data_IF_520331007747
#
_entry.id   IF_520331007747
#
_cell.length_a   1.000
_cell.length_b   1.000
_cell.length_c   1.000
_cell.angle_alpha   90.00
_cell.angle_beta   90.00
_cell.angle_gamma   90.00
#
_symmetry.space_group_name_H-M   'P 1'
#
loop_
_entity.id
_entity.type
_entity.pdbx_description
1 polymer ?
#
# COMPACT_ATOMS: atom_id res chain seq x y z
N UNK A 1 18.01 -8.86 29.02
CA UNK A 1 17.48 -8.08 27.41
C UNK A 1 18.99 -7.25 27.00
N UNK A 2 20.32 -8.09 26.36
CA UNK A 2 20.59 -7.32 25.06
C UNK A 2 20.40 -6.14 24.90
N UNK A 3 21.38 -5.45 24.51
CA UNK A 3 21.10 -4.31 24.08
C UNK A 3 21.88 -4.44 22.51
N UNK A 4 20.82 -4.25 21.55
CA UNK A 4 21.88 -4.80 20.39
C UNK A 4 22.40 -3.79 19.93
N UNK A 5 23.48 -3.57 19.41
CA UNK A 5 24.22 -2.85 18.90
C UNK A 5 23.97 -1.91 18.13
N UNK A 6 23.90 -0.53 18.06
CA UNK A 6 23.81 0.57 17.24
C UNK A 6 25.23 0.29 16.29
N UNK A 7 24.36 0.24 14.77
CA UNK A 7 25.06 0.25 13.16
C UNK A 7 25.43 1.53 13.25
N UNK A 8 26.33 1.88 13.72
CA UNK A 8 27.67 2.84 13.23
C UNK A 8 27.46 2.92 11.69
N UNK A 9 27.24 3.75 10.61
CA UNK A 9 28.12 3.87 9.41
C UNK A 9 26.86 3.67 8.41
N UNK A 10 26.23 5.25 7.49
CA UNK A 10 25.12 5.20 6.73
C UNK A 10 24.97 6.39 6.77
N UNK A 11 25.31 7.25 5.95
CA UNK A 11 24.73 8.64 6.43
C UNK A 11 23.22 8.81 5.94
N UNK A 12 22.51 9.15 7.31
CA UNK A 12 21.25 8.86 7.61
C UNK A 12 20.25 9.61 6.42
N UNK A 13 19.91 8.41 5.55
CA UNK A 13 19.34 9.32 4.32
C UNK A 13 17.85 9.74 4.74
N UNK A 14 17.38 10.86 4.61
CA UNK A 14 16.22 11.42 4.66
C UNK A 14 15.06 11.18 3.36
N UNK A 15 13.92 10.97 4.21
CA UNK A 15 12.52 10.56 3.15
C UNK A 15 11.62 11.90 3.79
N UNK A 16 11.07 12.38 2.33
CA UNK A 16 10.04 13.39 2.50
C UNK A 16 9.17 12.70 1.47
N UNK A 17 7.95 13.25 2.55
CA UNK A 17 6.70 12.12 1.59
C UNK A 17 5.28 13.05 1.81
N UNK A 18 4.19 13.19 1.09
CA UNK A 18 3.00 13.67 1.61
C UNK A 18 1.88 12.41 1.64
N UNK A 19 1.08 12.22 2.29
CA UNK A 19 0.18 11.08 2.31
C UNK A 19 -1.39 11.86 2.70
N UNK A 20 -2.03 11.51 2.17
CA UNK A 20 -3.68 11.34 3.09
C UNK A 20 -3.49 11.06 4.41
N UNK A 21 -4.23 11.81 5.59
CA UNK A 21 -4.80 11.85 6.75
C UNK A 21 -6.14 11.46 6.21
N UNK A 22 -6.72 10.12 6.62
CA UNK A 22 -7.40 9.37 6.51
C UNK A 22 -8.78 10.31 7.58
N UNK A 23 -8.02 10.18 9.10
CA UNK A 23 -8.69 11.38 9.78
C UNK A 23 -9.28 12.47 9.65
N UNK A 24 -8.26 13.40 9.20
CA UNK A 24 -8.42 14.90 8.62
C UNK A 24 -9.76 15.09 7.65
N UNK A 25 -9.03 14.21 6.79
CA UNK A 25 -9.91 14.11 5.24
C UNK A 25 -11.30 13.79 6.30
N UNK A 26 -12.20 12.71 6.74
CA UNK A 26 -13.24 12.66 7.53
C UNK A 26 -13.84 13.56 7.82
N UNK A 27 -12.58 14.20 8.71
CA UNK A 27 -12.95 15.61 9.48
C UNK A 27 -13.71 16.98 8.84
N UNK A 28 -13.31 16.55 7.17
CA UNK A 28 -14.01 17.88 6.18
C UNK A 28 -15.60 17.16 5.86
N UNK A 29 -15.57 16.28 6.01
CA UNK A 29 -17.12 15.72 5.94
C UNK A 29 -18.26 16.40 6.63
N UNK A 30 -17.77 16.89 7.67
CA UNK A 30 -18.36 16.87 9.00
C UNK A 30 -18.43 18.75 9.27
N UNK A 31 -17.96 19.75 7.95
CA UNK A 31 -17.79 20.77 8.06
C UNK A 31 -19.31 21.44 7.21
N UNK A 32 -19.55 22.58 8.03
CA UNK A 32 -20.77 23.47 7.44
C UNK A 32 -20.31 23.86 5.97
N UNK A 33 -19.55 24.43 5.60
CA UNK A 33 -19.24 24.67 4.50
C UNK A 33 -18.70 23.70 3.47
N UNK A 34 -18.20 22.61 3.70
CA UNK A 34 -18.58 21.06 2.82
C UNK A 34 -19.82 20.42 2.15
N UNK A 35 -20.46 20.59 3.02
CA UNK A 35 -22.51 20.44 2.92
C UNK A 35 -22.93 20.16 1.38
N UNK A 36 -22.12 20.38 0.43
CA UNK A 36 -22.61 20.14 -0.80
C UNK A 36 -22.02 18.86 -1.62
N UNK A 37 -22.99 18.43 -2.97
CA UNK A 37 -22.29 17.24 -3.45
C UNK A 37 -21.20 17.92 -4.17
N UNK A 38 -21.27 19.21 -4.70
CA UNK A 38 -19.82 18.82 -5.75
C UNK A 38 -18.54 19.02 -4.25
N UNK A 39 -18.14 19.16 -3.46
CA UNK A 39 -17.35 19.06 -1.96
C UNK A 39 -17.28 17.66 -1.95
N UNK A 40 -18.35 16.84 -1.65
CA UNK A 40 -18.41 15.39 -1.33
C UNK A 40 -17.71 14.70 -2.40
N UNK A 41 -18.00 14.73 -3.74
CA UNK A 41 -17.41 14.00 -4.49
C UNK A 41 -16.10 14.30 -4.68
N UNK A 42 -15.71 15.84 -4.18
CA UNK A 42 -13.80 16.16 -4.40
C UNK A 42 -13.30 15.57 -3.08
N UNK A 43 -13.66 15.28 -1.87
CA UNK A 43 -13.37 14.46 -0.75
C UNK A 43 -13.48 12.54 -1.09
N UNK A 44 -14.46 12.05 -1.88
CA UNK A 44 -14.53 10.51 -1.89
C UNK A 44 -13.54 10.38 -2.71
N UNK A 45 -13.41 11.30 -4.21
CA UNK A 45 -12.04 10.88 -4.83
C UNK A 45 -10.87 11.83 -4.30
N UNK A 46 -10.54 12.42 -3.67
CA UNK A 46 -9.40 12.53 -2.58
C UNK A 46 -8.54 11.34 -1.53
N UNK A 47 -10.20 10.57 -1.14
CA UNK A 47 -10.17 9.89 -0.31
C UNK A 47 -9.68 8.42 -1.38
N UNK A 48 -9.95 8.28 -2.54
CA UNK A 48 -9.81 6.82 -3.42
C UNK A 48 -8.96 7.31 -4.31
N UNK A 49 -8.22 8.62 -4.12
CA UNK A 49 -7.42 8.76 -5.40
C UNK A 49 -8.35 8.99 -7.06
N UNK A 50 -7.99 9.43 -7.87
CA UNK A 50 -8.08 9.09 -9.51
C UNK A 50 -8.23 7.74 -10.05
N UNK A 51 -8.69 7.13 -9.55
CA UNK A 51 -9.30 5.72 -9.87
C UNK A 51 -9.20 5.49 -11.46
N UNK A 52 -8.58 5.85 -12.32
CA UNK A 52 -8.93 5.93 -13.84
C UNK A 52 -7.88 4.96 -14.16
N UNK A 53 -7.72 4.11 -13.61
CA UNK A 53 -6.83 2.50 -14.24
C UNK A 53 -7.30 1.59 -13.59
N UNK A 54 -7.47 0.33 -14.66
CA UNK A 54 -7.72 -1.14 -14.02
C UNK A 54 -6.39 -1.06 -12.99
N UNK A 55 -6.40 -1.56 -12.24
CA UNK A 55 -5.90 -2.09 -11.07
C UNK A 55 -5.00 -0.93 -10.11
N UNK A 56 -5.31 0.24 -10.41
CA UNK A 56 -5.00 1.04 -9.43
C UNK A 56 -5.67 1.02 -7.80
N UNK A 57 -5.12 -0.08 -7.31
CA UNK A 57 -5.31 -0.13 -5.79
C UNK A 57 -4.52 1.15 -4.67
N UNK A 58 -4.64 1.81 -4.49
CA UNK A 58 -3.83 2.72 -3.58
C UNK A 58 -4.62 2.56 -2.57
N UNK A 59 -3.25 2.35 -1.10
CA UNK A 59 -3.82 2.59 0.20
C UNK A 59 -3.87 3.75 0.06
N UNK A 60 -5.01 4.77 0.35
CA UNK A 60 -5.32 6.04 -0.04
C UNK A 60 -5.29 6.75 0.69
N UNK A 61 -5.12 6.37 2.13
CA UNK A 61 -5.08 6.94 3.82
C UNK A 61 -3.95 6.26 4.53
N UNK A 62 -3.49 6.88 5.05
CA UNK A 62 -2.97 7.05 6.86
C UNK A 62 -3.30 7.84 7.80
N UNK A 63 -3.44 7.22 9.59
CA UNK A 63 -3.70 7.62 10.01
C UNK A 63 -2.44 8.08 11.03
N UNK A 64 -1.83 9.01 11.81
CA UNK A 64 -0.46 8.95 11.88
C UNK A 64 -0.24 7.91 12.77
N UNK A 65 -0.53 6.50 13.01
CA UNK A 65 -0.19 5.62 13.84
C UNK A 65 0.00 5.05 13.02
N UNK A 66 -0.69 4.10 11.77
CA UNK A 66 0.14 3.40 10.35
C UNK A 66 0.93 3.97 9.93
N UNK A 67 0.57 5.43 9.28
CA UNK A 67 2.30 6.18 8.37
C UNK A 67 3.70 5.83 9.70
N UNK A 68 3.17 5.86 11.13
CA UNK A 68 4.47 6.31 11.82
C UNK A 68 4.68 4.61 11.97
N UNK A 69 4.25 3.24 12.45
CA UNK A 69 4.28 2.17 11.92
C UNK A 69 5.07 1.44 11.03
N UNK A 70 3.99 2.16 9.42
CA UNK A 70 4.90 1.66 8.38
C UNK A 70 6.16 2.24 7.80
N UNK A 71 6.72 3.54 8.70
CA UNK A 71 7.76 3.88 8.24
C UNK A 71 9.24 3.10 9.54
N UNK A 72 8.48 2.86 10.37
CA UNK A 72 9.07 2.21 11.63
C UNK A 72 9.21 1.40 10.65
N UNK A 73 8.89 -0.17 10.12
CA UNK A 73 9.24 -0.86 9.90
C UNK A 73 9.87 -1.16 8.53
N UNK A 74 9.79 -0.19 7.76
CA UNK A 74 11.24 0.11 6.83
C UNK A 74 12.43 0.72 7.55
N UNK A 75 12.24 1.14 8.97
CA UNK A 75 13.90 1.52 9.50
C UNK A 75 13.91 3.09 9.09
N UNK A 76 12.42 3.75 9.28
CA UNK A 76 12.79 5.10 9.24
C UNK A 76 12.19 5.69 10.59
N UNK A 77 12.65 6.90 11.11
CA UNK A 77 11.61 7.45 12.47
C UNK A 77 11.81 9.07 11.51
N UNK A 78 10.11 9.19 12.01
CA UNK A 78 9.64 10.53 12.03
C UNK A 78 10.03 11.70 12.50
N UNK A 79 10.95 12.36 12.21
CA UNK A 79 11.61 13.80 12.51
C UNK A 79 11.03 14.98 12.50
N UNK A 80 9.85 15.33 11.70
CA UNK A 80 8.35 16.06 11.34
C UNK A 80 7.42 15.35 10.77
N UNK A 81 6.42 16.08 11.05
CA UNK A 81 5.00 15.62 11.01
C UNK A 81 4.19 17.03 10.77
N UNK A 82 3.73 17.16 10.03
CA UNK A 82 2.47 18.07 10.05
C UNK A 82 1.52 17.88 8.95
N UNK A 83 -0.17 18.61 9.54
CA UNK A 83 -1.03 18.60 8.60
C UNK A 83 -0.84 20.13 7.82
N UNK A 84 -0.61 19.78 6.50
CA UNK A 84 -1.01 20.76 5.55
C UNK A 84 -2.37 20.46 4.56
N UNK A 85 -2.99 21.55 3.87
CA UNK A 85 -4.22 21.34 3.00
C UNK A 85 -5.35 21.14 3.89
N UNK A 86 -5.26 20.81 5.65
CA UNK A 86 -6.02 20.14 6.35
C UNK A 86 -5.99 18.99 5.99
N UNK A 87 -5.95 18.23 4.85
CA UNK A 87 -5.98 16.54 4.93
C UNK A 87 -4.86 16.01 4.52
N UNK A 88 -3.53 16.29 4.29
CA UNK A 88 -2.12 15.82 4.02
C UNK A 88 -1.28 15.59 5.63
N UNK A 89 -1.02 14.72 5.51
CA UNK A 89 0.53 14.27 6.10
C UNK A 89 1.88 15.32 5.32
N UNK A 90 2.01 15.96 5.38
CA UNK A 90 3.76 16.12 5.46
C UNK A 90 4.45 15.39 6.54
N UNK A 91 5.49 14.43 6.24
CA UNK A 91 6.29 14.14 6.79
C UNK A 91 7.47 13.85 6.75
N UNK A 92 8.40 14.05 7.36
CA UNK A 92 9.94 14.20 6.88
C UNK A 92 10.57 12.76 8.14
N UNK A 93 11.18 12.32 7.48
CA UNK A 93 11.76 10.31 8.17
C UNK A 93 13.48 11.00 7.90
N UNK A 94 13.92 10.13 9.09
CA UNK A 94 15.17 9.67 8.88
C UNK A 94 15.64 8.17 9.12
N UNK A 95 16.30 7.88 8.20
CA UNK A 95 17.20 6.46 8.54
C UNK A 95 17.88 6.21 9.27
N UNK A 96 17.00 5.03 9.94
CA UNK A 96 17.60 4.86 11.81
C UNK A 96 18.27 3.37 11.98
N UNK A 97 18.16 2.53 11.16
CA UNK A 97 18.49 1.39 10.67
C UNK A 97 17.81 0.63 9.47
N UNK A 98 19.02 -0.21 8.81
CA UNK A 98 19.04 -0.72 7.56
C UNK A 98 17.73 -1.83 7.97
N UNK A 99 16.72 -1.96 6.87
CA UNK A 99 16.07 -3.43 7.16
C UNK A 99 16.01 -3.90 5.89
N UNK A 100 16.32 -5.44 5.43
CA UNK A 100 16.69 -5.92 4.57
C UNK A 100 15.30 -6.03 3.89
N UNK A 101 15.11 -5.69 2.75
CA UNK A 101 13.66 -6.23 1.42
C UNK A 101 13.65 -7.60 2.03
N UNK A 102 12.16 -7.46 1.53
CA UNK A 102 11.66 -9.53 1.48
C UNK A 102 12.38 -9.83 0.82
N UNK A 103 13.20 -11.55 1.00
CA UNK A 103 14.01 -12.47 0.31
C UNK A 103 13.40 -12.34 -1.07
N UNK A 104 12.23 -12.78 -1.12
CA UNK A 104 11.35 -12.78 -2.68
C UNK A 104 11.59 -11.84 -3.81
N UNK A 105 11.86 -10.37 -3.31
CA UNK A 105 11.65 -9.35 -4.01
C UNK A 105 13.37 -9.51 -4.76
N UNK A 106 14.39 -10.38 -4.34
CA UNK A 106 15.45 -10.86 -4.92
C UNK A 106 15.71 -11.79 -5.80
N UNK A 107 14.67 -12.39 -5.96
CA UNK A 107 14.66 -13.26 -6.91
C UNK A 107 14.92 -12.97 -8.48
N UNK A 108 15.26 -13.87 -9.00
CA UNK A 108 15.79 -13.27 -10.55
C UNK A 108 15.21 -13.53 -11.77
N UNK A 109 13.80 -14.36 -11.58
CA UNK A 109 12.90 -14.21 -12.59
C UNK A 109 11.28 -13.97 -11.84
N UNK A 110 10.49 -13.33 -12.57
CA UNK A 110 8.94 -12.88 -12.38
C UNK A 110 7.98 -14.33 -12.19
N UNK A 111 8.80 -15.17 -12.78
CA UNK A 111 8.07 -16.62 -12.14
C UNK A 111 8.43 -17.05 -10.69
N UNK A 112 9.82 -17.00 -10.32
CA UNK A 112 10.14 -17.28 -9.40
C UNK A 112 9.33 -16.42 -7.69
N UNK A 113 9.35 -14.80 -7.91
CA UNK A 113 8.95 -14.09 -7.75
C UNK A 113 7.16 -14.02 -7.28
N UNK A 114 6.17 -14.64 -8.65
CA UNK A 114 5.50 -14.86 -8.41
C UNK A 114 4.83 -16.11 -7.73
N UNK A 115 5.49 -17.37 -7.76
CA UNK A 115 5.33 -18.49 -6.89
C UNK A 115 5.69 -18.14 -5.51
N UNK A 116 6.61 -17.20 -4.68
CA UNK A 116 7.23 -17.11 -3.97
C UNK A 116 5.71 -16.20 -3.27
N UNK A 117 5.40 -15.25 -3.87
CA UNK A 117 4.43 -14.30 -3.17
C UNK A 117 3.38 -14.86 -3.08
N UNK A 118 2.73 -16.03 -4.14
CA UNK A 118 1.42 -16.24 -3.93
C UNK A 118 1.43 -17.41 -2.92
N UNK A 119 2.79 -18.06 -2.29
CA UNK A 119 3.01 -18.66 -1.20
C UNK A 119 2.62 -18.15 -0.16
N UNK A 120 3.59 -17.04 0.02
CA UNK A 120 3.77 -16.61 1.21
C UNK A 120 2.44 -15.10 1.36
N UNK A 121 1.85 -14.40 0.51
CA UNK A 121 0.72 -13.41 1.05
C UNK A 121 -0.75 -14.50 0.36
N UNK A 122 -0.94 -15.29 -0.15
CA UNK A 122 -1.94 -15.50 -0.28
C UNK A 122 -2.64 -17.21 0.35
N UNK A 123 -0.91 -17.98 0.81
CA UNK A 123 -1.23 -19.22 1.33
C UNK A 123 -1.33 -19.92 0.90
N UNK A 124 -1.26 -19.72 -0.91
CA UNK A 124 -1.64 -20.56 -1.83
C UNK A 124 -1.05 -20.98 -3.21
N UNK A 125 -0.93 -21.84 -4.16
CA UNK A 125 0.05 -22.34 -4.97
C UNK A 125 -0.32 -21.34 -6.50
N UNK A 126 0.34 -21.32 -6.89
CA UNK A 126 0.02 -20.68 -8.36
C UNK A 126 -1.10 -21.89 -9.32
N UNK A 127 -1.82 -21.68 -9.07
CA UNK A 127 -2.41 -22.26 -9.97
C UNK A 127 -3.09 -21.62 -11.61
N UNK A 128 -2.95 -22.02 -12.34
CA UNK A 128 -3.35 -21.79 -13.74
C UNK A 128 -2.40 -20.99 -14.16
N UNK A 129 -2.27 -21.22 -15.93
CA UNK A 129 -1.28 -20.69 -16.98
C UNK A 129 -1.74 -19.29 -17.00
N UNK A 130 -0.68 -18.47 -16.56
CA UNK A 130 -0.17 -17.01 -16.72
C UNK A 130 1.50 -16.88 -17.45
N UNK A 131 1.55 -17.80 -17.89
CA UNK A 131 2.88 -17.94 -18.37
C UNK A 131 3.61 -18.37 -19.93
N UNK A 132 2.19 -17.62 -20.66
CA UNK A 132 2.19 -17.97 -21.90
C UNK A 132 2.47 -16.69 -22.03
N UNK A 133 3.94 -15.96 -23.18
CA UNK A 133 4.17 -14.48 -23.18
C UNK A 133 3.23 -13.78 -24.40
N UNK A 134 2.11 -14.26 -24.79
CA UNK A 134 0.78 -13.85 -25.72
C UNK A 134 -0.07 -13.93 -24.67
N UNK A 135 -1.10 -13.05 -24.44
CA UNK A 135 -2.24 -12.25 -23.82
C UNK A 135 -2.55 -12.88 -22.54
N UNK A 136 -3.42 -12.12 -21.86
CA UNK A 136 -4.26 -12.85 -20.33
C UNK A 136 -5.47 -13.91 -20.68
N UNK A 137 -5.33 -14.94 -20.88
CA UNK A 137 -6.42 -15.73 -20.88
C UNK A 137 -6.84 -16.24 -19.29
N UNK A 138 -7.95 -16.55 -19.36
CA UNK A 138 -8.82 -16.00 -18.19
C UNK A 138 -8.53 -17.37 -17.24
N UNK A 139 -8.66 -16.55 -15.83
CA UNK A 139 -8.21 -18.12 -15.13
C UNK A 139 -9.73 -18.76 -14.58
N UNK A 140 -9.47 -19.84 -14.54
CA UNK A 140 -10.40 -21.14 -14.09
C UNK A 140 -9.96 -21.02 -12.84
N UNK A 141 -10.65 -21.27 -11.82
CA UNK A 141 -10.44 -21.86 -10.15
C UNK A 141 -11.18 -23.26 -10.54
N UNK A 142 -10.45 -23.99 -10.07
CA UNK A 142 -10.56 -25.67 -10.41
C UNK A 142 -11.66 -26.09 -8.84
N UNK A 143 -11.52 -25.05 -7.99
CA UNK A 143 -12.48 -25.14 -6.88
C UNK A 143 -13.74 -25.11 -6.57
N UNK A 144 -14.48 -25.40 -7.55
CA UNK A 144 -15.73 -25.35 -7.81
C UNK A 144 -16.51 -26.56 -6.95
N UNK A 145 -16.93 -26.83 -6.58
CA UNK A 145 -18.45 -27.48 -5.98
C UNK A 145 -19.12 -27.68 -7.17
N UNK A 146 -19.52 -28.90 -7.46
CA UNK A 146 -20.55 -28.87 -8.59
C UNK A 146 -21.74 -28.05 -8.33
N UNK A 147 -21.80 -26.99 -9.78
CA UNK A 147 -23.25 -26.49 -9.19
C UNK A 147 -23.66 -25.04 -9.33
N UNK A 148 -22.84 -24.40 -9.46
CA UNK A 148 -22.61 -22.94 -9.10
C UNK A 148 -21.64 -21.98 -10.58
N UNK A 149 -22.22 -21.68 -11.96
CA UNK A 149 -21.79 -20.99 -12.80
C UNK A 149 -22.06 -19.22 -11.86
N UNK A 150 -20.82 -18.55 -11.87
CA UNK A 150 -20.98 -17.07 -12.10
C UNK A 150 -20.40 -16.48 -13.02
N UNK A 151 -21.47 -16.43 -14.11
CA UNK A 151 -20.57 -15.76 -15.25
C UNK A 151 -20.18 -14.01 -14.60
N UNK A 152 -19.32 -13.58 -13.92
CA UNK A 152 -18.82 -12.36 -13.83
C UNK A 152 -17.86 -11.55 -14.43
N UNK A 153 -17.73 -10.96 -15.54
CA UNK A 153 -16.67 -10.67 -15.80
C UNK A 153 -16.84 -9.20 -15.05
N UNK A 154 -15.11 -9.04 -14.13
CA UNK A 154 -14.94 -7.28 -14.02
C UNK A 154 -13.33 -7.21 -13.83
#
# INVERSE_FOLDING_TARGET
MEPRAAIAGGGGGRLVLRVPSLIHLLQLFTRKEWQDVSHHKTLIQCLYGTQGQGGDFHFNGFTELTLRDDLRAAGFEIVRLKLVDEWMFEAVARKVAHVAPEPMLRLETDAAFLDAAYRALLGRELTGCLLSGEGLVGVYSQNMLPGHSFAGCF
#
